data_IF_851697435146
#
_entry.id   IF_851697435146
#
_cell.length_a   1.000
_cell.length_b   1.000
_cell.length_c   1.000
_cell.angle_alpha   90.00
_cell.angle_beta   90.00
_cell.angle_gamma   90.00
#
_symmetry.space_group_name_H-M   'P 1'
#
loop_
_entity.id
_entity.type
_entity.pdbx_description
1 polymer ?
#
# COMPACT_ATOMS: atom_id res chain seq x y z
N UNK A 1 -34.03 -2.81 -7.08
CA UNK A 1 -33.25 -2.05 -8.11
C UNK A 1 -31.74 -1.75 -8.13
N UNK A 2 -30.54 -1.79 -6.81
CA UNK A 2 -29.29 -1.29 -7.17
C UNK A 2 -28.52 -2.86 -7.36
N UNK A 3 -29.31 -3.89 -7.59
CA UNK A 3 -28.68 -5.10 -7.96
C UNK A 3 -28.39 -5.00 -9.53
N UNK A 4 -29.02 -4.29 -10.30
CA UNK A 4 -29.32 -4.48 -11.86
C UNK A 4 -28.15 -3.62 -12.24
N UNK A 5 -27.58 -3.44 -11.18
CA UNK A 5 -26.88 -2.21 -11.89
C UNK A 5 -25.37 -2.67 -11.87
N UNK A 6 -25.43 -3.62 -10.93
CA UNK A 6 -23.70 -4.92 -10.87
C UNK A 6 -24.11 -5.87 -12.30
N UNK A 7 -23.26 -5.69 -13.02
CA UNK A 7 -22.66 -6.56 -14.26
C UNK A 7 -21.66 -6.59 -14.18
N UNK A 8 -20.97 -7.38 -13.12
CA UNK A 8 -19.76 -8.05 -12.98
C UNK A 8 -18.92 -8.66 -13.51
N UNK A 9 -18.33 -8.24 -14.91
CA UNK A 9 -17.63 -8.53 -15.79
C UNK A 9 -17.29 -10.14 -15.32
N UNK A 10 -16.41 -10.73 -16.39
CA UNK A 10 -15.52 -11.46 -16.40
C UNK A 10 -14.55 -11.64 -14.89
N UNK A 11 -14.91 -12.05 -13.88
CA UNK A 11 -14.64 -12.38 -12.82
C UNK A 11 -12.93 -12.16 -12.37
N UNK A 12 -12.03 -12.27 -13.89
CA UNK A 12 -10.54 -12.11 -13.68
C UNK A 12 -10.22 -10.51 -13.55
N UNK A 13 -11.41 -9.83 -14.49
CA UNK A 13 -11.37 -8.38 -14.40
C UNK A 13 -11.43 -7.69 -13.53
N UNK A 14 -12.35 -7.86 -12.44
CA UNK A 14 -12.63 -7.48 -11.22
C UNK A 14 -11.67 -7.36 -10.68
N UNK A 15 -10.62 -8.52 -10.53
CA UNK A 15 -9.58 -8.70 -9.43
C UNK A 15 -8.34 -7.66 -10.21
N UNK A 16 -8.43 -7.77 -11.26
CA UNK A 16 -7.26 -6.82 -12.01
C UNK A 16 -7.37 -5.43 -11.72
N UNK A 17 -9.09 -4.65 -11.65
CA UNK A 17 -9.08 -3.72 -11.17
C UNK A 17 -8.74 -3.60 -9.56
N UNK A 18 -9.18 -4.36 -8.72
CA UNK A 18 -8.93 -4.44 -7.62
C UNK A 18 -7.43 -4.42 -6.67
N UNK A 19 -6.51 -5.16 -7.47
CA UNK A 19 -5.17 -5.27 -7.29
C UNK A 19 -4.50 -3.71 -7.83
N UNK A 20 -5.31 -3.25 -9.05
CA UNK A 20 -4.58 -1.61 -9.30
C UNK A 20 -5.33 -0.62 -8.36
N UNK A 21 -6.70 -1.08 -7.96
CA UNK A 21 -7.10 0.44 -7.11
C UNK A 21 -6.42 0.48 -5.12
N UNK A 22 -6.41 -1.09 -5.02
CA UNK A 22 -5.18 -1.29 -3.43
C UNK A 22 -3.87 -0.90 -3.79
N UNK A 23 -3.24 -0.90 -5.19
CA UNK A 23 -1.99 -0.47 -5.02
C UNK A 23 -2.04 0.84 -4.95
N UNK A 24 -2.73 1.21 -5.50
CA UNK A 24 -2.74 3.04 -5.64
C UNK A 24 -3.30 3.49 -4.23
N UNK A 25 -4.28 3.19 -3.65
CA UNK A 25 -4.71 3.23 -2.41
C UNK A 25 -3.55 3.43 -1.19
N UNK A 26 -2.86 2.20 -1.51
CA UNK A 26 -1.66 2.30 -0.53
C UNK A 26 -0.66 3.05 -0.92
N UNK A 27 -0.26 3.37 -1.92
CA UNK A 27 0.62 4.89 -2.21
C UNK A 27 0.02 5.86 -2.10
N UNK A 28 -1.29 6.06 -2.15
CA UNK A 28 -1.65 7.57 -1.79
C UNK A 28 -1.93 7.30 -0.21
N UNK A 29 -1.89 6.33 0.55
CA UNK A 29 -1.54 6.43 2.00
C UNK A 29 -0.31 6.46 2.72
N UNK A 30 0.22 5.97 1.74
CA UNK A 30 1.75 6.47 2.13
C UNK A 30 2.21 7.45 1.76
N UNK A 31 1.86 8.46 0.90
CA UNK A 31 1.93 9.90 0.32
C UNK A 31 1.46 10.74 1.46
N UNK A 32 0.40 10.45 1.64
CA UNK A 32 -0.24 11.42 3.26
C UNK A 32 0.18 11.32 4.56
N UNK A 33 0.91 9.92 4.67
CA UNK A 33 1.51 9.78 6.06
C UNK A 33 2.72 10.39 5.81
N UNK A 34 3.52 10.30 4.87
CA UNK A 34 5.09 11.08 4.52
C UNK A 34 4.76 12.35 4.62
N UNK A 35 3.72 13.15 3.83
CA UNK A 35 3.47 14.28 3.84
C UNK A 35 2.72 15.41 5.38
N UNK A 36 2.26 14.41 6.40
CA UNK A 36 2.20 15.07 7.52
C UNK A 36 2.19 13.90 8.38
N UNK A 37 3.68 13.23 8.05
CA UNK A 37 4.15 12.89 9.65
C UNK A 37 3.47 11.99 10.90
N UNK A 38 2.74 11.18 9.96
CA UNK A 38 1.64 9.86 10.69
C UNK A 38 2.48 8.88 10.75
N UNK A 39 3.46 8.66 11.95
CA UNK A 39 4.00 7.55 12.36
C UNK A 39 3.22 6.63 12.41
N UNK A 40 2.27 6.52 12.47
CA UNK A 40 1.48 5.09 13.18
C UNK A 40 0.95 4.10 11.56
N UNK A 41 0.97 5.39 10.22
CA UNK A 41 0.61 4.55 8.78
C UNK A 41 1.97 4.64 8.32
N UNK A 42 3.26 5.76 8.32
CA UNK A 42 4.48 5.70 7.50
C UNK A 42 5.23 4.66 7.54
N UNK A 43 5.60 3.83 6.40
CA UNK A 43 6.28 2.87 6.29
C UNK A 43 7.23 3.09 6.28
N UNK A 44 8.27 3.70 5.12
CA UNK A 44 9.27 4.97 4.79
C UNK A 44 9.09 6.22 5.05
N UNK A 45 10.09 6.53 5.90
CA UNK A 45 10.48 8.20 6.13
C UNK A 45 11.42 8.99 5.12
N UNK A 46 10.90 10.22 4.90
CA UNK A 46 12.03 11.03 4.15
C UNK A 46 11.60 10.80 2.78
N UNK A 47 12.73 11.27 1.84
CA UNK A 47 12.68 11.06 0.42
C UNK A 47 12.06 9.72 -0.10
N UNK A 48 12.88 9.16 0.65
CA UNK A 48 12.61 7.26 0.35
C UNK A 48 10.74 6.96 0.36
N UNK A 49 10.12 7.34 1.31
CA UNK A 49 8.71 7.22 1.37
C UNK A 49 8.08 7.78 0.21
N UNK A 50 8.44 9.11 -0.18
CA UNK A 50 8.03 10.09 -1.40
C UNK A 50 8.15 9.39 -2.56
N UNK A 51 9.63 8.80 -3.10
CA UNK A 51 9.79 7.40 -3.75
C UNK A 51 8.70 5.93 -3.65
N UNK A 52 8.51 5.57 -2.67
CA UNK A 52 7.58 4.08 -2.55
C UNK A 52 6.21 4.62 -3.28
N UNK A 53 5.47 6.00 -2.58
CA UNK A 53 4.34 6.48 -2.64
C UNK A 53 4.41 6.69 -4.76
N UNK A 54 5.38 7.76 -4.79
CA UNK A 54 5.12 7.67 -6.93
C UNK A 54 5.16 6.17 -7.18
N UNK A 55 6.10 5.12 -7.04
CA UNK A 55 6.30 4.13 -7.67
C UNK A 55 4.66 3.24 -6.89
N UNK A 56 4.56 3.20 -6.11
CA UNK A 56 2.97 2.35 -6.28
C UNK A 56 2.26 3.06 -6.88
N UNK A 57 2.20 4.29 -6.50
CA UNK A 57 0.87 4.68 -7.82
C UNK A 57 1.45 4.74 -9.27
N UNK A 58 2.17 5.04 -9.84
CA UNK A 58 2.47 5.15 -10.78
C UNK A 58 2.50 3.76 -11.64
N UNK A 59 3.27 2.78 -10.53
CA UNK A 59 3.49 1.61 -11.28
C UNK A 59 2.28 0.57 -10.90
N UNK A 60 1.55 1.11 -10.55
CA UNK A 60 -0.24 0.76 -10.38
C UNK A 60 -0.61 0.82 -11.58
N UNK A 61 -0.59 2.03 -12.02
CA UNK A 61 -0.58 2.90 -13.12
C UNK A 61 -0.54 1.65 -14.28
N UNK A 62 0.87 1.87 -14.72
CA UNK A 62 1.83 1.71 -15.99
C UNK A 62 1.21 -0.06 -15.71
N UNK A 63 1.71 -0.87 -14.41
CA UNK A 63 1.15 -2.22 -14.59
C UNK A 63 -0.45 -2.70 -15.26
N UNK A 64 -1.66 -1.69 -15.10
CA UNK A 64 -2.67 -1.85 -14.85
C UNK A 64 -2.99 -1.61 -16.42
N UNK A 65 -2.55 -0.58 -16.87
CA UNK A 65 -2.46 -0.57 -18.56
C UNK A 65 -1.43 -1.81 -19.36
N UNK A 66 -1.04 -2.12 -19.14
CA UNK A 66 0.14 -2.93 -19.27
C UNK A 66 -0.48 -4.35 -19.52
N UNK A 67 -1.04 -4.52 -18.53
CA UNK A 67 -1.59 -6.02 -18.00
C UNK A 67 -3.21 -5.87 -18.98
N UNK A 68 -3.59 -5.42 -18.80
CA UNK A 68 -5.24 -5.51 -18.97
C UNK A 68 -5.71 -4.62 -20.22
N UNK A 69 -5.48 -5.25 -21.51
CA UNK A 69 -5.77 -4.04 -23.25
C UNK A 69 -6.74 -4.22 -23.34
N UNK A 70 -7.64 -4.84 -22.60
CA UNK A 70 -9.43 -5.26 -22.71
C UNK A 70 -10.18 -4.05 -22.28
N UNK A 71 -9.49 -2.85 -21.93
CA UNK A 71 -10.34 -1.70 -21.33
C UNK A 71 -11.39 -0.93 -22.07
N UNK A 72 -11.67 -2.09 -23.34
CA UNK A 72 -12.85 -0.91 -24.37
C UNK A 72 -14.03 -2.11 -24.83
N UNK A 73 -13.94 -3.38 -24.44
CA UNK A 73 -15.22 -3.87 -23.85
C UNK A 73 -16.10 -3.31 -22.54
N UNK A 74 -17.72 -3.14 -22.89
CA UNK A 74 -18.44 -1.98 -22.33
C UNK A 74 -18.12 -1.94 -20.94
N UNK A 75 -17.34 -1.12 -19.92
CA UNK A 75 -16.77 -1.60 -19.13
C UNK A 75 -17.24 -1.67 -17.73
N UNK A 76 -16.94 -1.92 -16.99
CA UNK A 76 -17.43 -2.23 -15.58
C UNK A 76 -18.27 -0.84 -14.98
N UNK A 77 -19.71 -1.00 -14.96
CA UNK A 77 -20.49 -0.09 -14.64
C UNK A 77 -20.01 1.15 -13.06
N UNK A 78 -20.02 2.08 -13.94
CA UNK A 78 -19.12 2.77 -12.61
C UNK A 78 -19.37 2.76 -11.42
N UNK A 79 -20.70 2.27 -10.58
CA UNK A 79 -20.70 1.90 -9.46
C UNK A 79 -20.24 0.16 -8.81
N UNK A 80 -19.87 -0.26 -9.66
CA UNK A 80 -19.20 -1.72 -10.01
C UNK A 80 -17.63 -0.87 -9.70
N UNK A 81 -16.86 -0.53 -10.18
CA UNK A 81 -15.69 0.36 -10.04
C UNK A 81 -15.60 0.86 -8.82
N UNK A 82 -16.76 2.07 -8.24
CA UNK A 82 -16.70 2.25 -7.00
C UNK A 82 -16.65 1.50 -5.89
N UNK A 83 -17.35 0.13 -5.91
CA UNK A 83 -17.81 -0.88 -5.02
C UNK A 83 -16.54 -1.44 -4.57
N UNK A 84 -15.43 -1.86 -6.02
CA UNK A 84 -14.17 -2.49 -5.80
C UNK A 84 -13.19 -1.37 -5.15
N UNK A 85 -13.33 -0.46 -5.67
CA UNK A 85 -12.87 1.37 -4.97
C UNK A 85 -12.93 0.95 -3.34
N UNK A 86 -13.78 1.12 -2.87
CA UNK A 86 -14.45 1.14 -1.82
C UNK A 86 -13.85 0.33 -0.86
N UNK A 87 -13.56 -1.59 -1.85
CA UNK A 87 -13.48 -2.19 -0.85
C UNK A 87 -11.95 -2.39 -0.50
N UNK A 88 -10.98 -2.21 -1.59
CA UNK A 88 -10.08 -1.76 -2.21
C UNK A 88 -9.48 -0.99 -0.55
N UNK A 89 -9.69 -0.18 -0.19
CA UNK A 89 -9.52 0.76 0.37
C UNK A 89 -10.23 0.34 1.91
N UNK A 90 -10.73 -0.19 1.93
CA UNK A 90 -11.08 -1.11 3.69
C UNK A 90 -9.78 -2.12 3.64
N UNK A 91 -9.34 -2.56 2.98
CA UNK A 91 -8.59 -3.49 3.14
C UNK A 91 -7.38 -3.20 2.99
N UNK A 92 -6.99 -1.93 2.72
CA UNK A 92 -5.85 -1.00 2.50
C UNK A 92 -5.39 -0.86 3.56
N UNK A 93 -6.51 0.27 4.59
CA UNK A 93 -6.36 0.58 5.78
C UNK A 93 -5.46 -0.41 6.65
N UNK A 94 -5.81 -1.38 6.78
CA UNK A 94 -5.63 -2.56 8.18
C UNK A 94 -4.58 -3.06 7.49
N UNK A 95 -4.11 -3.29 6.11
CA UNK A 95 -2.80 -3.52 5.61
C UNK A 95 -1.82 -2.83 6.09
N UNK A 96 -1.99 -1.28 5.79
CA UNK A 96 -1.12 -0.21 5.88
C UNK A 96 -0.46 -0.23 7.47
N UNK A 97 -1.74 -0.56 8.21
CA UNK A 97 -0.83 -0.21 9.38
C UNK A 97 -0.44 -1.33 9.92
N UNK A 98 -1.02 -2.96 9.66
CA UNK A 98 -0.05 -4.00 10.23
C UNK A 98 1.40 -3.76 9.62
N UNK A 99 1.82 -3.72 8.29
CA UNK A 99 3.20 -3.62 7.56
C UNK A 99 3.53 -2.11 8.67
N UNK A 100 3.59 -0.94 9.04
CA UNK A 100 4.00 0.13 9.37
C UNK A 100 4.45 -0.24 10.87
N UNK A 101 3.15 -0.79 11.62
CA UNK A 101 3.80 -2.01 13.06
C UNK A 101 4.77 -2.83 13.10
N UNK A 102 4.67 -3.58 11.87
CA UNK A 102 6.20 -4.74 11.55
C UNK A 102 7.42 -3.95 11.26
N UNK A 103 7.21 -3.01 10.48
CA UNK A 103 8.82 -2.18 10.35
C UNK A 103 8.92 -1.57 11.86
N UNK A 104 8.10 -0.50 12.38
CA UNK A 104 8.36 -0.52 13.42
C UNK A 104 8.99 -1.32 14.30
N UNK A 105 8.57 -2.55 14.81
CA UNK A 105 8.93 -3.70 15.42
C UNK A 105 10.76 -4.26 15.38
N UNK A 106 11.03 -4.52 13.97
CA UNK A 106 11.78 -4.29 13.42
C UNK A 106 13.01 -3.14 13.36
N UNK A 107 12.73 -1.91 13.34
CA UNK A 107 13.61 -1.04 13.83
C UNK A 107 13.55 -0.94 15.43
N UNK A 108 12.52 -1.39 16.37
CA UNK A 108 13.23 -1.51 17.52
C UNK A 108 14.12 -2.52 18.05
N UNK A 109 14.24 -3.76 17.35
CA UNK A 109 15.08 -4.95 17.49
C UNK A 109 16.73 -4.44 17.02
N UNK A 110 16.80 -3.91 15.94
CA UNK A 110 17.94 -3.53 15.42
C UNK A 110 18.50 -2.53 16.20
N UNK A 111 17.93 -1.20 16.80
CA UNK A 111 18.31 -0.62 17.89
C UNK A 111 19.42 -1.16 19.13
N UNK A 112 18.37 -2.32 19.39
CA UNK A 112 18.59 -2.94 20.84
C UNK A 112 19.88 -4.07 20.52
N UNK A 113 19.78 -4.44 19.52
CA UNK A 113 20.98 -4.97 19.02
C UNK A 113 22.43 -4.11 18.79
N UNK A 114 21.93 -3.13 18.21
CA UNK A 114 23.72 -2.11 17.86
C UNK A 114 23.79 -1.35 19.42
N UNK A 115 22.99 -1.53 20.75
CA UNK A 115 23.07 -0.58 21.50
C UNK A 115 24.31 -1.51 22.24
N UNK A 116 23.74 -2.86 22.44
CA UNK A 116 24.46 -3.94 22.98
C UNK A 116 25.74 -4.21 22.74
N UNK A 117 26.08 -4.33 21.11
CA UNK A 117 27.34 -4.30 20.71
C UNK A 117 28.12 -3.45 21.44
N UNK A 118 27.55 -1.89 21.52
CA UNK A 118 28.30 -1.23 21.80
C UNK A 118 28.63 -0.22 23.41
N UNK A 119 27.97 -1.62 23.83
CA UNK A 119 28.50 -1.41 25.34
C UNK A 119 29.12 -2.66 25.98
N UNK A 120 29.21 -3.77 24.78
CA UNK A 120 30.23 -4.69 25.22
C UNK A 120 31.58 -4.54 24.71
N UNK A 121 31.71 -3.12 23.63
CA UNK A 121 32.99 -2.93 23.86
C UNK A 121 33.72 -1.82 24.31
N UNK A 122 33.30 -1.53 25.11
CA UNK A 122 33.53 -0.14 26.10
C UNK A 122 33.53 -0.69 27.44
N UNK A 123 33.92 -2.17 27.89
CA UNK A 123 33.81 -2.70 29.48
C UNK A 123 35.58 -3.12 28.76
N UNK A 124 36.25 -2.49 29.66
CA UNK A 124 37.90 -2.59 29.80
C UNK A 124 38.33 -4.00 30.56
N UNK A 125 38.93 -4.72 29.48
CA UNK A 125 39.35 -6.06 29.51
C UNK A 125 40.23 -6.45 30.81
N UNK A 126 39.70 -7.18 31.54
CA UNK A 126 40.22 -7.04 33.50
C UNK A 126 41.66 -7.32 33.46
#
# INVERSE_FOLDING_TARGET
MFFDLLHFGDGPQAINYFVFCFGAILGTIQMVAVRYERRDLIWLDGPAGSWLSAILIGGSFIWFFVTDQEIFIPGLAGGELFTIFVSAFIVAIPITRIIAFAIARVKVISISATARVETKRKEPIP
#
